data_IF_373524396280
#
_entry.id   IF_373524396280
#
_cell.length_a   1.000
_cell.length_b   1.000
_cell.length_c   1.000
_cell.angle_alpha   90.00
_cell.angle_beta   90.00
_cell.angle_gamma   90.00
#
_symmetry.space_group_name_H-M   'P 1'
#
loop_
_entity.id
_entity.type
_entity.pdbx_description
1 polymer ?
#
# COMPACT_ATOMS: atom_id res chain seq x y z
N UNK A 1 -2.07 13.95 3.68
CA UNK A 1 -1.17 13.29 4.29
C UNK A 1 -0.42 12.30 3.77
N UNK A 2 0.57 11.90 4.47
CA UNK A 2 1.34 10.86 4.08
C UNK A 2 0.65 9.56 4.49
N UNK A 3 0.38 8.51 3.09
CA UNK A 3 -0.06 7.50 2.99
C UNK A 3 0.63 5.96 2.96
N UNK A 4 1.28 5.23 3.84
CA UNK A 4 1.49 3.74 3.72
C UNK A 4 0.97 2.69 2.87
N UNK A 5 0.71 2.40 1.81
CA UNK A 5 -0.33 1.39 1.15
C UNK A 5 0.94 -0.09 1.14
N UNK A 6 0.38 -0.65 1.79
CA UNK A 6 1.01 -2.19 1.83
C UNK A 6 0.44 -3.26 0.82
N UNK A 7 1.22 -3.73 0.12
CA UNK A 7 0.66 -4.87 -1.06
C UNK A 7 1.95 -5.97 -0.96
N UNK A 8 1.36 -7.22 -1.00
CA UNK A 8 2.41 -8.29 -1.04
C UNK A 8 3.14 -8.54 -2.75
N UNK A 9 2.84 -7.72 -3.12
CA UNK A 9 3.39 -7.95 -4.82
C UNK A 9 3.73 -7.08 -5.53
N UNK A 10 4.46 -6.60 -6.08
CA UNK A 10 5.03 -5.23 -6.77
C UNK A 10 4.55 -5.57 -8.04
N UNK A 11 5.13 -4.03 -8.99
CA UNK A 11 4.37 -4.31 -10.30
C UNK A 11 4.68 -5.23 -10.91
N UNK A 12 6.07 -6.12 -10.48
CA UNK A 12 6.31 -7.40 -11.66
C UNK A 12 5.50 -8.57 -11.84
N UNK A 13 4.82 -8.55 -10.36
CA UNK A 13 3.63 -9.22 -10.42
C UNK A 13 2.77 -9.88 -11.45
N UNK A 14 2.62 -8.64 -11.91
CA UNK A 14 0.84 -8.28 -12.39
C UNK A 14 -0.74 -9.02 -12.38
N UNK A 15 -0.64 -9.07 -11.08
CA UNK A 15 -1.55 -9.76 -10.47
C UNK A 15 -2.44 -8.77 -9.41
N UNK A 16 -3.98 -9.40 -9.37
CA UNK A 16 -5.24 -8.95 -8.86
C UNK A 16 -4.85 -8.17 -7.53
N UNK A 17 -3.85 -8.49 -6.80
CA UNK A 17 -3.71 -7.74 -5.44
C UNK A 17 -2.52 -6.15 -6.05
N UNK A 18 -1.86 -6.14 -7.10
CA UNK A 18 -1.49 -5.61 -7.47
C UNK A 18 -2.16 -4.15 -8.37
N UNK A 19 -3.00 -5.07 -9.26
CA UNK A 19 -4.14 -4.21 -9.64
C UNK A 19 -4.73 -3.22 -8.60
N UNK A 20 -5.25 -4.10 -7.68
CA UNK A 20 -6.14 -3.37 -6.42
C UNK A 20 -5.16 -2.09 -6.14
N UNK A 21 -4.16 -3.01 -5.65
CA UNK A 21 -2.91 -1.55 -4.80
C UNK A 21 -2.86 -0.15 -5.56
N UNK A 22 -2.45 -0.58 -7.36
CA UNK A 22 -2.27 0.34 -8.06
C UNK A 22 -3.27 1.53 -8.54
N UNK A 23 -4.34 1.31 -8.65
CA UNK A 23 -5.62 1.87 -8.61
C UNK A 23 -5.96 2.83 -7.09
N UNK A 24 -5.92 1.95 -5.57
CA UNK A 24 -6.01 2.68 -4.57
C UNK A 24 -4.69 3.95 -4.47
N UNK A 25 -3.92 3.56 -5.10
CA UNK A 25 -2.51 4.50 -4.73
C UNK A 25 -2.91 6.04 -6.01
N UNK A 26 -4.01 5.12 -7.02
CA UNK A 26 -4.39 6.33 -7.97
C UNK A 26 -5.19 7.24 -7.26
N UNK A 27 -6.33 6.82 -6.79
CA UNK A 27 -7.55 7.20 -6.13
C UNK A 27 -6.71 8.42 -4.90
N UNK A 28 -5.92 7.91 -4.06
CA UNK A 28 -5.79 8.45 -2.99
C UNK A 28 -4.82 9.58 -3.33
N UNK A 29 -4.21 9.67 -4.83
CA UNK A 29 -3.10 10.67 -5.34
C UNK A 29 -3.90 11.84 -5.05
N UNK A 30 -4.88 11.79 -6.54
CA UNK A 30 -6.23 12.51 -7.01
C UNK A 30 -6.62 13.00 -5.53
N UNK A 31 -6.68 12.77 -4.59
CA UNK A 31 -7.45 13.06 -3.79
C UNK A 31 -6.34 14.04 -2.52
N UNK A 32 -5.13 14.08 -3.14
CA UNK A 32 -4.07 15.02 -2.65
C UNK A 32 -3.39 14.52 -1.37
N UNK A 33 -2.78 13.14 -1.71
CA UNK A 33 -2.43 12.35 -0.27
C UNK A 33 -1.21 11.86 -1.25
N UNK A 34 0.30 12.39 -0.35
CA UNK A 34 1.57 11.44 -0.82
C UNK A 34 1.78 9.75 -0.24
N UNK A 35 1.58 9.16 -1.42
CA UNK A 35 0.99 7.76 -1.42
C UNK A 35 2.60 6.76 -1.56
N UNK A 36 2.77 6.24 -0.82
CA UNK A 36 4.07 5.05 -0.76
C UNK A 36 3.71 3.80 -0.70
N UNK A 37 3.76 3.07 -1.81
CA UNK A 37 3.32 2.07 -1.94
C UNK A 37 4.75 1.00 -1.66
N UNK A 38 4.35 -0.33 -0.65
CA UNK A 38 5.55 -1.21 -0.37
C UNK A 38 5.02 -2.59 -0.18
N UNK A 39 6.23 -3.06 -0.34
CA UNK A 39 5.93 -4.83 0.09
C UNK A 39 5.74 -5.28 1.50
N UNK A 40 6.65 -4.75 2.31
CA UNK A 40 6.79 -4.46 3.82
C UNK A 40 6.62 -2.81 4.19
N UNK A 41 6.34 -2.55 5.78
CA UNK A 41 6.17 -1.77 6.65
C UNK A 41 7.37 -1.62 7.36
N UNK A 42 7.64 -0.45 6.54
CA UNK A 42 9.68 -0.01 7.08
C UNK A 42 9.36 1.10 8.41
N UNK A 43 8.18 1.26 8.82
CA UNK A 43 8.22 1.89 10.20
C UNK A 43 8.65 3.42 10.59
N UNK A 44 8.30 3.53 9.08
CA UNK A 44 8.18 5.51 9.24
C UNK A 44 7.40 6.07 9.38
N UNK A 45 7.52 7.09 9.87
CA UNK A 45 6.55 8.05 10.10
C UNK A 45 4.97 8.17 9.31
N UNK A 46 3.52 7.60 9.23
CA UNK A 46 2.79 7.88 7.71
C UNK A 46 1.58 8.42 9.06
N UNK A 47 0.55 9.31 7.89
CA UNK A 47 -0.97 9.80 8.81
C UNK A 47 -1.60 8.98 8.44
N UNK A 48 -1.39 7.97 7.76
CA UNK A 48 -2.23 6.58 7.37
C UNK A 48 -1.32 5.56 6.83
N UNK A 49 -1.18 3.99 7.42
CA UNK A 49 -0.78 3.09 6.91
C UNK A 49 -2.26 2.32 6.67
N UNK A 50 -2.21 1.73 4.84
CA UNK A 50 -3.15 0.43 4.84
C UNK A 50 -2.57 -0.57 4.16
N UNK A 51 -3.22 -1.28 4.66
CA UNK A 51 -2.52 -2.69 4.29
C UNK A 51 -3.71 -3.38 3.22
N UNK A 52 -3.43 -3.71 2.27
CA UNK A 52 -4.19 -4.57 1.55
C UNK A 52 -3.66 -6.50 1.21
N UNK A 53 -4.72 -6.97 0.95
CA UNK A 53 -4.88 -8.17 1.53
C UNK A 53 -3.87 -8.53 3.18
N UNK A 54 -4.87 -8.28 4.04
CA UNK A 54 -4.67 -8.75 5.36
C UNK A 54 -3.79 -9.94 5.99
N UNK A 55 -4.48 -10.98 5.16
CA UNK A 55 -3.84 -12.00 5.30
C UNK A 55 -1.98 -12.57 4.98
N UNK A 56 -1.98 -12.23 3.56
CA UNK A 56 -0.66 -11.72 3.44
C UNK A 56 -0.38 -10.85 4.01
N UNK A 57 -0.66 -9.80 3.96
CA UNK A 57 0.19 -7.93 4.73
C UNK A 57 0.14 -8.43 6.06
N UNK A 58 -0.27 -9.29 6.67
CA UNK A 58 -0.31 -9.59 8.17
C UNK A 58 1.11 -8.72 9.46
N UNK A 59 2.24 -9.88 8.71
CA UNK A 59 3.22 -9.17 9.14
C UNK A 59 3.83 -7.19 9.48
N UNK A 60 2.66 -6.58 8.61
CA UNK A 60 2.84 -5.27 8.60
C UNK A 60 1.89 -4.74 9.28
N UNK A 61 0.70 -5.72 10.06
CA UNK A 61 -0.14 -4.88 10.81
C UNK A 61 0.20 -5.72 12.12
N UNK A 62 1.05 -6.44 12.63
CA UNK A 62 1.64 -6.40 13.83
C UNK A 62 2.69 -5.33 14.96
#
# INVERSE_FOLDING_TARGET
>A
MRIALITPYGREHRNGNWHTAARWACFLREAGHTVRVQQEWDGRPAGLMLALHARRSFSSIK
#
